data_IF_702844576241
#
_entry.id   IF_702844576241
#
_cell.length_a   1.000
_cell.length_b   1.000
_cell.length_c   1.000
_cell.angle_alpha   90.00
_cell.angle_beta   90.00
_cell.angle_gamma   90.00
#
_symmetry.space_group_name_H-M   'P 1'
#
loop_
_entity.id
_entity.type
_entity.pdbx_description
1 polymer ?
#
# COMPACT_ATOMS: atom_id res chain seq x y z
N UNK A 1 15.64 -55.74 9.74
CA UNK A 1 17.57 -55.96 9.22
C UNK A 1 17.26 -57.50 8.94
N UNK A 2 17.59 -58.41 10.38
CA UNK A 2 17.86 -60.09 10.30
C UNK A 2 16.64 -60.41 9.61
N UNK A 3 15.35 -60.02 9.30
CA UNK A 3 14.43 -60.24 8.81
C UNK A 3 15.16 -60.44 7.00
N UNK A 4 15.38 -59.65 6.93
CA UNK A 4 15.52 -59.59 5.55
C UNK A 4 16.76 -60.35 4.68
N UNK A 5 17.81 -59.97 5.72
CA UNK A 5 18.70 -60.96 5.55
C UNK A 5 18.49 -62.29 5.27
N UNK A 6 17.60 -62.98 6.08
CA UNK A 6 17.30 -64.39 5.74
C UNK A 6 16.53 -64.57 4.93
N UNK A 7 15.77 -64.03 4.27
CA UNK A 7 15.06 -63.66 2.96
C UNK A 7 15.66 -63.58 1.55
N UNK A 8 17.18 -63.10 2.07
CA UNK A 8 18.03 -62.59 0.62
C UNK A 8 18.46 -64.02 0.23
N UNK A 9 18.99 -64.51 1.38
CA UNK A 9 19.47 -66.08 1.53
C UNK A 9 18.83 -67.41 0.79
N UNK A 10 17.65 -67.09 0.88
CA UNK A 10 16.62 -68.33 0.69
C UNK A 10 16.21 -68.02 -0.95
N UNK A 11 16.20 -66.32 -1.26
CA UNK A 11 15.53 -66.01 -2.65
C UNK A 11 16.42 -64.54 -2.75
N UNK A 12 17.41 -64.36 -3.50
CA UNK A 12 17.63 -62.67 -3.44
C UNK A 12 16.82 -61.41 -3.48
N UNK A 13 15.74 -61.84 -4.36
CA UNK A 13 14.69 -60.83 -4.84
C UNK A 13 13.89 -60.62 -3.64
N UNK A 14 13.58 -61.42 -2.72
CA UNK A 14 12.89 -60.98 -1.92
C UNK A 14 12.56 -60.59 -0.72
N UNK A 15 13.65 -59.40 -1.05
CA UNK A 15 13.82 -58.36 -0.22
C UNK A 15 14.16 -56.84 -0.61
N UNK A 16 13.81 -55.85 -0.79
CA UNK A 16 14.19 -54.74 -1.17
C UNK A 16 15.73 -54.36 -0.92
N UNK A 17 16.30 -54.40 -2.32
CA UNK A 17 17.82 -53.80 -2.25
C UNK A 17 18.39 -52.93 -1.44
N UNK A 18 17.58 -51.81 -1.65
CA UNK A 18 17.56 -50.08 -0.75
C UNK A 18 16.27 -50.10 0.41
N UNK A 19 17.37 -49.77 1.21
CA UNK A 19 16.18 -49.21 2.55
C UNK A 19 16.86 -48.33 3.32
N UNK A 20 16.06 -47.33 3.66
CA UNK A 20 16.58 -46.38 4.75
C UNK A 20 16.53 -47.03 5.91
N UNK A 21 17.88 -46.83 7.36
CA UNK A 21 17.51 -46.59 8.64
C UNK A 21 18.34 -45.67 9.16
N UNK A 22 17.93 -46.18 10.50
CA UNK A 22 18.45 -45.31 11.38
C UNK A 22 19.80 -46.32 12.47
N UNK A 23 21.60 -45.24 12.18
CA UNK A 23 21.97 -46.58 12.96
C UNK A 23 22.54 -45.44 13.89
N UNK A 24 23.59 -45.54 15.17
CA UNK A 24 23.88 -45.54 16.26
C UNK A 24 25.36 -45.16 15.93
N UNK A 25 25.96 -44.46 15.46
CA UNK A 25 27.76 -44.14 16.00
C UNK A 25 28.09 -44.71 17.29
N UNK A 26 29.42 -44.57 16.98
CA UNK A 26 30.43 -45.15 18.30
C UNK A 26 30.20 -43.92 19.02
N UNK A 27 29.98 -42.88 18.81
CA UNK A 27 29.66 -41.56 19.82
C UNK A 27 28.05 -41.47 20.29
N UNK A 28 27.36 -42.30 20.26
CA UNK A 28 26.08 -42.39 20.63
C UNK A 28 24.69 -41.80 19.71
N UNK A 29 25.54 -40.98 18.72
CA UNK A 29 25.10 -40.25 17.52
C UNK A 29 23.86 -41.03 16.49
N UNK A 30 22.74 -40.74 16.45
CA UNK A 30 21.46 -41.44 15.35
C UNK A 30 22.09 -40.73 14.09
N UNK A 31 22.49 -41.63 12.83
CA UNK A 31 22.82 -41.15 11.89
C UNK A 31 22.04 -41.93 10.91
N UNK A 32 21.23 -41.12 9.66
CA UNK A 32 20.06 -41.69 8.60
C UNK A 32 20.98 -42.38 7.50
N UNK A 33 21.03 -43.53 7.08
CA UNK A 33 21.55 -44.06 5.82
C UNK A 33 20.65 -44.76 5.09
N UNK A 34 20.93 -44.75 3.56
CA UNK A 34 20.48 -45.49 2.94
C UNK A 34 21.66 -46.84 3.05
N UNK A 35 21.10 -47.79 2.91
CA UNK A 35 21.47 -49.14 2.67
C UNK A 35 21.05 -49.95 1.88
N UNK A 36 21.90 -50.35 0.65
CA UNK A 36 21.96 -51.16 -0.30
C UNK A 36 22.91 -52.72 -0.53
N UNK A 37 22.17 -53.97 -0.17
CA UNK A 37 22.88 -54.92 0.31
C UNK A 37 22.61 -55.97 -1.03
N UNK A 38 23.53 -56.14 -1.80
CA UNK A 38 23.66 -57.58 -2.90
C UNK A 38 24.27 -58.85 -2.34
N UNK A 39 23.90 -59.88 -2.81
CA UNK A 39 24.32 -61.28 -2.56
C UNK A 39 25.48 -61.44 -3.77
N UNK A 40 26.90 -61.98 -3.13
CA UNK A 40 27.90 -62.31 -3.99
C UNK A 40 27.61 -63.41 -4.81
N UNK A 41 27.53 -63.63 -5.73
CA UNK A 41 27.14 -64.67 -6.69
C UNK A 41 28.01 -65.84 -6.03
N UNK A 42 27.64 -67.18 -6.09
CA UNK A 42 28.05 -68.29 -5.79
C UNK A 42 28.37 -68.53 -4.86
N UNK A 43 28.31 -67.17 -3.59
CA UNK A 43 27.94 -67.47 -2.13
C UNK A 43 27.44 -67.32 -1.38
N UNK A 44 27.08 -67.53 -0.44
CA UNK A 44 25.99 -67.47 1.19
C UNK A 44 26.51 -66.02 1.75
N UNK A 45 27.84 -65.08 1.47
CA UNK A 45 28.32 -63.78 1.59
C UNK A 45 27.34 -62.65 1.01
N UNK A 46 27.07 -61.40 1.92
CA UNK A 46 26.18 -60.12 1.12
C UNK A 46 27.39 -59.26 1.28
N UNK A 47 27.36 -58.40 0.07
CA UNK A 47 27.89 -56.43 -0.02
C UNK A 47 26.96 -55.52 0.44
N UNK A 48 27.10 -54.92 1.50
CA UNK A 48 26.37 -53.72 2.17
C UNK A 48 27.30 -52.39 2.22
N UNK A 49 26.31 -51.68 1.15
CA UNK A 49 26.82 -50.45 1.13
C UNK A 49 26.04 -49.19 2.10
N UNK A 50 26.89 -48.45 2.79
CA UNK A 50 26.18 -47.24 3.63
C UNK A 50 26.06 -46.04 3.23
N UNK A 51 25.33 -45.28 2.90
CA UNK A 51 25.96 -43.88 2.17
C UNK A 51 24.69 -43.27 3.48
N UNK A 52 25.40 -42.22 3.81
CA UNK A 52 25.04 -41.38 5.35
C UNK A 52 24.10 -40.11 4.37
N UNK A 53 22.83 -39.91 4.75
CA UNK A 53 21.89 -39.28 4.49
C UNK A 53 21.11 -38.06 5.55
N UNK A 54 22.00 -38.31 6.39
CA UNK A 54 21.32 -37.52 7.60
C UNK A 54 21.16 -36.22 7.50
N UNK A 55 21.85 -35.53 6.65
CA UNK A 55 21.95 -34.11 6.16
C UNK A 55 20.82 -33.63 5.10
N UNK A 56 20.99 -35.17 4.55
CA UNK A 56 19.69 -35.12 3.10
C UNK A 56 18.29 -34.85 4.00
N UNK A 57 17.93 -35.70 4.68
CA UNK A 57 16.61 -35.95 5.28
C UNK A 57 16.20 -34.45 6.49
N UNK A 58 17.69 -34.01 7.10
CA UNK A 58 17.27 -32.94 8.22
C UNK A 58 16.96 -31.79 7.23
N UNK A 59 17.53 -31.60 5.56
CA UNK A 59 17.40 -30.29 4.67
C UNK A 59 15.91 -30.61 3.82
N UNK A 60 15.34 -32.09 3.96
CA UNK A 60 14.20 -32.28 3.80
C UNK A 60 12.83 -32.38 4.44
N UNK A 61 13.35 -32.04 5.69
CA UNK A 61 12.04 -32.02 6.91
C UNK A 61 12.23 -30.36 6.97
N UNK A 62 13.01 -30.00 6.84
CA UNK A 62 13.09 -28.67 7.35
C UNK A 62 12.33 -27.69 5.88
N UNK A 63 12.79 -28.27 4.73
CA UNK A 63 11.72 -27.56 3.43
C UNK A 63 10.42 -27.99 4.08
N UNK A 64 10.05 -28.92 4.28
CA UNK A 64 8.55 -29.30 4.71
C UNK A 64 7.81 -28.52 6.01
N UNK A 65 9.07 -28.31 6.53
CA UNK A 65 8.50 -27.10 7.73
C UNK A 65 8.59 -25.72 6.94
N UNK A 66 9.14 -25.20 6.31
CA UNK A 66 9.11 -24.19 5.86
C UNK A 66 7.78 -24.24 4.35
N UNK A 67 7.50 -24.93 3.80
CA UNK A 67 7.08 -24.84 2.74
C UNK A 67 5.06 -24.53 3.50
N UNK A 68 4.99 -25.49 4.68
CA UNK A 68 3.76 -25.37 5.60
C UNK A 68 3.63 -24.02 6.06
N UNK A 69 5.04 -23.61 6.42
CA UNK A 69 4.83 -21.74 7.47
C UNK A 69 4.57 -21.15 6.23
N UNK A 70 5.09 -21.13 4.89
CA UNK A 70 5.19 -20.16 3.69
C UNK A 70 3.34 -20.39 3.48
N UNK A 71 2.83 -21.82 3.35
CA UNK A 71 1.40 -21.70 2.67
C UNK A 71 0.13 -20.91 4.17
N UNK A 72 0.82 -21.19 5.15
CA UNK A 72 0.02 -20.49 6.22
C UNK A 72 0.21 -19.00 6.06
N UNK A 73 1.49 -18.52 6.19
CA UNK A 73 1.20 -16.98 5.94
C UNK A 73 0.84 -16.53 4.57
N UNK A 74 1.09 -17.59 3.78
CA UNK A 74 -0.29 -16.70 2.40
C UNK A 74 -0.83 -16.65 2.35
N UNK A 75 -1.77 -17.63 3.44
CA UNK A 75 -3.27 -17.38 3.54
C UNK A 75 -3.61 -16.61 4.55
N UNK A 76 -2.61 -16.00 5.71
CA UNK A 76 -2.98 -14.85 6.09
C UNK A 76 -2.90 -13.74 5.78
N UNK A 77 -1.88 -13.62 4.85
CA UNK A 77 -1.67 -12.25 4.11
C UNK A 77 -2.89 -12.49 2.99
N UNK A 78 -3.42 -13.18 2.40
CA UNK A 78 -4.66 -13.36 1.46
C UNK A 78 -6.47 -12.64 2.02
N UNK A 79 -5.91 -13.30 3.77
CA UNK A 79 -6.91 -12.55 4.74
C UNK A 79 -6.99 -11.29 5.21
N UNK A 80 -6.01 -10.73 5.57
CA UNK A 80 -5.59 -9.26 5.81
C UNK A 80 -5.35 -8.85 4.74
N UNK A 81 -5.34 -9.04 3.27
CA UNK A 81 -5.30 -8.12 1.91
C UNK A 81 -7.13 -7.94 2.12
N UNK A 82 -7.69 -8.81 2.43
CA UNK A 82 -9.20 -8.73 1.83
C UNK A 82 -9.44 -7.83 3.40
N UNK A 83 -9.33 -7.85 4.55
CA UNK A 83 -10.01 -7.01 5.18
C UNK A 83 -9.50 -5.61 5.01
N UNK A 84 -7.89 -5.52 4.44
CA UNK A 84 -7.45 -3.97 4.10
C UNK A 84 -8.28 -2.90 2.75
N UNK A 85 -8.63 -4.46 1.93
CA UNK A 85 -9.65 -3.63 0.81
C UNK A 85 -11.04 -3.49 1.36
N UNK A 86 -11.62 -4.12 2.20
CA UNK A 86 -12.70 -3.70 2.60
C UNK A 86 -12.84 -2.16 3.91
N UNK A 87 -11.21 -2.50 4.32
CA UNK A 87 -11.53 -1.05 5.08
C UNK A 87 -10.92 -0.29 4.43
N UNK A 88 -10.91 -0.06 2.59
CA UNK A 88 -10.28 1.06 1.99
C UNK A 88 -11.24 1.69 1.55
N UNK A 89 -12.51 0.55 0.81
CA UNK A 89 -13.57 0.89 0.76
C UNK A 89 -14.79 1.61 1.23
N UNK A 90 -14.74 1.35 2.81
CA UNK A 90 -15.51 1.83 3.99
C UNK A 90 -14.73 3.31 4.17
N UNK A 91 -13.54 3.30 4.34
CA UNK A 91 -12.88 5.15 4.07
C UNK A 91 -13.11 5.78 2.75
N UNK A 92 -13.50 5.39 1.79
CA UNK A 92 -13.89 6.17 0.99
C UNK A 92 -15.38 7.00 0.95
N UNK A 93 -16.31 5.61 1.61
CA UNK A 93 -17.17 5.67 1.66
C UNK A 93 -18.17 6.70 2.84
N UNK A 94 -17.14 6.53 3.79
CA UNK A 94 -17.51 7.77 4.71
C UNK A 94 -16.59 8.79 4.97
N UNK A 95 -15.85 9.52 4.04
CA UNK A 95 -15.22 10.50 3.27
C UNK A 95 -16.45 10.74 2.12
N UNK A 96 -16.66 10.49 1.70
CA UNK A 96 -18.47 10.99 0.71
C UNK A 96 -19.39 11.14 1.43
N UNK A 97 -19.38 10.28 2.54
CA UNK A 97 -20.24 10.92 3.32
C UNK A 97 -20.41 12.05 4.21
N UNK A 98 -19.26 12.05 4.89
CA UNK A 98 -18.18 13.67 5.48
C UNK A 98 -18.79 14.62 4.32
N UNK A 99 -18.49 14.69 3.01
CA UNK A 99 -18.47 15.38 2.63
C UNK A 99 -20.09 15.98 2.15
N UNK A 100 -20.77 15.07 1.55
CA UNK A 100 -22.08 15.43 1.33
C UNK A 100 -22.74 16.22 2.81
N UNK A 101 -22.20 15.89 4.23
CA UNK A 101 -23.09 16.20 5.16
C UNK A 101 -22.18 17.76 5.19
N UNK A 102 -21.06 18.31 4.89
CA UNK A 102 -20.80 19.30 5.28
C UNK A 102 -21.21 20.37 4.17
N UNK A 103 -21.54 19.73 2.80
CA UNK A 103 -22.35 20.76 1.65
C UNK A 103 -23.59 20.78 1.86
N UNK A 104 -24.54 20.03 2.34
CA UNK A 104 -25.86 19.87 3.09
C UNK A 104 -26.07 20.72 4.15
N UNK A 105 -24.95 20.94 5.41
CA UNK A 105 -25.40 21.88 6.57
C UNK A 105 -24.77 23.18 5.87
N UNK A 106 -23.72 23.33 5.44
CA UNK A 106 -23.52 24.84 4.94
C UNK A 106 -25.46 25.29 3.86
N UNK A 107 -25.64 24.39 2.68
CA UNK A 107 -26.40 24.76 2.40
C UNK A 107 -28.11 25.50 3.01
N UNK A 108 -27.90 24.43 3.69
CA UNK A 108 -29.32 24.50 4.89
C UNK A 108 -29.12 25.78 6.03
N UNK A 109 -27.80 25.64 6.59
CA UNK A 109 -27.86 26.13 8.03
C UNK A 109 -27.43 27.57 7.77
N UNK A 110 -26.15 27.44 6.81
CA UNK A 110 -25.40 29.17 6.65
C UNK A 110 -25.33 29.89 5.49
N UNK A 111 -26.09 28.96 4.32
CA UNK A 111 -26.06 29.72 3.18
C UNK A 111 -27.26 30.89 3.36
N UNK A 112 -28.74 30.32 3.83
CA UNK A 112 -29.80 31.37 4.07
C UNK A 112 -30.06 32.25 4.81
N UNK A 113 -28.49 32.46 5.80
CA UNK A 113 -28.33 33.64 6.68
C UNK A 113 -27.57 34.35 5.65
N UNK A 114 -26.68 33.99 4.64
CA UNK A 114 -25.83 35.08 4.32
C UNK A 114 -26.36 35.94 3.10
N UNK A 115 -27.41 34.90 2.36
CA UNK A 115 -28.19 35.62 1.68
C UNK A 115 -29.25 36.45 2.36
N UNK A 116 -29.80 36.68 3.71
CA UNK A 116 -30.44 36.93 4.38
C UNK A 116 -29.72 38.62 4.68
N UNK A 117 -28.82 38.34 5.00
CA UNK A 117 -27.91 39.56 5.60
C UNK A 117 -27.10 39.76 4.29
N UNK A 118 -27.18 39.73 3.16
CA UNK A 118 -26.94 39.97 1.87
C UNK A 118 -27.84 41.31 1.45
N UNK A 119 -29.55 40.71 1.78
CA UNK A 119 -30.63 41.58 1.17
C UNK A 119 -30.64 42.81 1.96
N UNK A 120 -30.28 43.02 3.12
CA UNK A 120 -30.11 44.37 4.05
C UNK A 120 -29.51 45.32 2.96
N UNK A 121 -29.21 46.41 3.90
CA UNK A 121 -28.50 47.24 4.07
C UNK A 121 -27.01 46.96 4.38
N UNK A 122 -26.33 46.58 3.57
CA UNK A 122 -24.72 46.72 4.00
C UNK A 122 -24.09 47.05 2.94
N UNK A 123 -23.35 48.15 3.23
CA UNK A 123 -22.51 48.46 2.54
C UNK A 123 -21.15 49.03 2.59
N UNK A 124 -20.06 49.60 1.47
CA UNK A 124 -18.52 49.51 2.29
C UNK A 124 -17.69 48.35 1.87
N UNK A 125 -17.08 48.20 3.43
CA UNK A 125 -15.98 47.12 3.45
C UNK A 125 -16.76 45.88 4.10
N UNK A 126 -17.89 46.12 4.61
CA UNK A 126 -18.46 44.74 5.43
C UNK A 126 -19.03 43.87 4.33
N UNK A 127 -19.58 44.51 2.68
CA UNK A 127 -19.99 43.76 1.76
C UNK A 127 -18.83 42.60 0.87
N UNK A 128 -18.04 43.64 1.21
CA UNK A 128 -16.65 43.02 0.79
C UNK A 128 -16.26 41.75 1.38
N UNK A 129 -16.28 41.76 2.93
CA UNK A 129 -16.26 40.94 4.05
C UNK A 129 -17.24 39.52 3.79
N UNK A 130 -18.14 39.79 3.66
CA UNK A 130 -19.33 38.88 3.33
C UNK A 130 -19.20 38.16 2.18
N UNK A 131 -18.90 38.96 1.06
CA UNK A 131 -18.42 38.28 -0.05
C UNK A 131 -17.55 37.54 -0.08
N UNK A 132 -16.03 37.70 0.65
CA UNK A 132 -15.36 36.85 0.98
C UNK A 132 -15.71 35.49 1.93
N UNK A 133 -16.43 35.62 2.30
CA UNK A 133 -16.77 34.78 3.39
C UNK A 133 -17.58 33.78 2.70
N UNK A 134 -18.73 34.33 1.81
CA UNK A 134 -19.52 33.17 1.18
C UNK A 134 -18.60 32.18 0.12
N UNK A 135 -17.49 33.16 -0.73
CA UNK A 135 -16.49 32.41 -1.48
C UNK A 135 -15.93 31.43 -0.37
N UNK A 136 -15.18 31.44 0.18
CA UNK A 136 -14.51 30.47 1.48
C UNK A 136 -15.23 29.27 1.55
N UNK A 137 -16.69 29.64 2.00
CA UNK A 137 -17.77 28.89 2.37
C UNK A 137 -17.97 28.04 1.11
N UNK A 138 -18.02 28.50 -0.11
CA UNK A 138 -18.46 27.69 -1.47
C UNK A 138 -17.30 26.80 -1.68
N UNK A 139 -16.25 27.24 -1.22
CA UNK A 139 -14.10 26.90 -1.63
C UNK A 139 -14.64 25.40 -0.59
N UNK A 140 -14.65 25.91 0.37
CA UNK A 140 -15.13 24.64 1.55
C UNK A 140 -16.12 23.42 1.10
N UNK A 141 -16.74 23.71 0.43
CA UNK A 141 -18.42 23.05 -0.42
C UNK A 141 -17.78 22.47 -1.41
N UNK A 142 -16.40 22.55 -1.85
CA UNK A 142 -16.48 22.33 -3.36
C UNK A 142 -15.43 20.85 -3.50
N UNK A 143 -15.88 20.16 -4.24
CA UNK A 143 -15.10 18.77 -4.46
C UNK A 143 -13.48 19.31 -4.90
N UNK A 144 -13.18 20.35 -5.25
CA UNK A 144 -12.09 20.82 -5.58
C UNK A 144 -11.41 21.07 -4.28
N UNK A 145 -11.35 21.95 -3.38
CA UNK A 145 -10.36 22.06 -2.32
C UNK A 145 -10.57 20.62 -1.15
N UNK A 146 -11.35 19.80 -1.17
CA UNK A 146 -11.24 18.38 -0.57
C UNK A 146 -9.82 18.15 -1.78
N UNK A 147 -10.39 17.74 -3.21
CA UNK A 147 -9.57 17.38 -3.91
C UNK A 147 -7.67 17.95 -3.96
N UNK A 148 -7.56 19.11 -4.10
CA UNK A 148 -6.82 19.56 -3.45
C UNK A 148 -6.08 19.56 -2.30
N UNK A 149 -6.30 19.51 -0.85
CA UNK A 149 -5.91 19.21 0.03
C UNK A 149 -5.55 17.25 0.64
N UNK A 150 -6.57 16.75 -0.05
CA UNK A 150 -6.22 15.08 -0.54
C UNK A 150 -4.81 14.57 -1.09
N UNK A 151 -5.20 15.02 -2.48
CA UNK A 151 -3.51 15.06 -3.40
C UNK A 151 -2.57 15.58 -3.42
N UNK A 152 -3.09 16.68 -2.55
CA UNK A 152 -1.73 17.82 -3.39
C UNK A 152 -0.70 18.07 -2.10
N UNK A 153 -0.19 17.98 -1.26
CA UNK A 153 0.35 18.80 -0.69
C UNK A 153 0.17 19.42 0.21
N UNK A 154 -0.71 20.35 1.50
CA UNK A 154 -0.39 21.23 2.23
C UNK A 154 -0.68 22.46 1.53
N UNK A 155 -1.10 23.21 0.56
CA UNK A 155 -0.89 24.47 0.07
C UNK A 155 -1.97 25.48 1.82
N UNK A 156 -0.70 26.18 1.99
CA UNK A 156 -1.47 27.05 3.33
C UNK A 156 -2.74 28.20 2.35
N UNK A 157 -3.72 28.72 2.76
CA UNK A 157 -4.89 29.16 2.46
C UNK A 157 -4.41 30.32 1.59
N UNK A 158 -3.79 30.93 1.50
CA UNK A 158 -2.82 32.42 0.53
C UNK A 158 -2.39 31.21 -0.47
N UNK A 159 -1.73 30.06 -0.73
CA UNK A 159 -1.31 29.70 -1.67
C UNK A 159 -2.19 28.99 -2.77
N UNK A 160 -3.47 28.25 -1.86
CA UNK A 160 -4.51 27.73 -2.49
C UNK A 160 -5.89 28.88 -3.11
N UNK A 161 -5.93 30.08 -2.50
CA UNK A 161 -6.40 31.33 -3.02
C UNK A 161 -5.76 31.60 -4.75
N UNK A 162 -4.18 32.02 -4.30
CA UNK A 162 -3.22 32.35 -5.58
C UNK A 162 -3.79 31.35 -6.52
N UNK A 163 -3.93 29.44 -6.35
CA UNK A 163 -3.59 28.76 -7.43
C UNK A 163 -5.43 28.35 -7.97
N UNK A 164 -6.41 28.69 -7.38
CA UNK A 164 -7.78 29.29 -7.76
C UNK A 164 -7.50 30.22 -8.42
N UNK A 165 -7.01 31.19 -8.46
CA UNK A 165 -7.18 32.11 -9.49
C UNK A 165 -6.44 31.97 -10.76
N UNK A 166 -5.27 31.96 -10.53
CA UNK A 166 -4.17 31.15 -11.86
C UNK A 166 -5.12 30.09 -12.51
N UNK A 167 -5.75 29.25 -12.06
CA UNK A 167 -6.63 27.90 -12.82
C UNK A 167 -8.02 28.70 -13.30
N UNK A 168 -8.62 29.64 -13.20
CA UNK A 168 -9.32 30.77 -13.61
C UNK A 168 -8.90 31.35 -14.81
N UNK A 169 -7.50 31.27 -14.31
CA UNK A 169 -6.96 32.30 -16.17
C UNK A 169 -6.35 33.75 -15.58
N UNK A 170 -6.47 34.04 -14.55
CA UNK A 170 -6.46 35.62 -14.39
C UNK A 170 -4.54 35.60 -13.93
N UNK A 171 -4.33 36.79 -14.39
CA UNK A 171 -2.83 37.38 -14.80
C UNK A 171 -2.43 37.57 -13.27
N UNK A 172 -1.34 37.73 -13.31
CA UNK A 172 -0.69 37.90 -11.90
C UNK A 172 -0.41 39.38 -11.18
N UNK A 173 -1.19 40.25 -12.33
CA UNK A 173 -1.73 41.42 -11.67
C UNK A 173 -3.33 41.86 -11.77
N UNK A 174 -3.76 41.05 -12.57
CA UNK A 174 -5.15 40.80 -11.37
C UNK A 174 -5.41 40.23 -10.53
N UNK A 175 -4.44 39.30 -10.36
CA UNK A 175 -4.50 38.42 -8.96
C UNK A 175 -4.46 39.21 -7.55
N UNK A 176 -3.23 40.39 -8.05
CA UNK A 176 -2.58 41.16 -6.96
C UNK A 176 -3.05 42.24 -6.56
N UNK A 177 -4.11 43.00 -7.92
CA UNK A 177 -5.23 43.52 -7.48
C UNK A 177 -6.60 42.83 -6.78
N UNK A 178 -6.64 41.92 -6.84
CA UNK A 178 -7.92 40.94 -6.20
C UNK A 178 -7.55 40.79 -5.11
N UNK A 179 -6.49 40.04 -4.19
CA UNK A 179 -5.65 40.08 -2.90
C UNK A 179 -5.12 41.59 -2.51
N UNK A 180 -4.94 42.35 -2.76
CA UNK A 180 -4.74 43.82 -2.81
C UNK A 180 -3.31 43.86 -1.81
N UNK A 181 -2.60 42.93 -3.02
CA UNK A 181 -1.01 42.86 -2.38
C UNK A 181 -0.50 43.17 -3.60
N UNK A 182 0.67 42.82 -3.60
CA UNK A 182 1.80 43.31 -4.69
C UNK A 182 1.93 42.44 -5.50
N UNK A 183 2.33 42.21 -7.15
CA UNK A 183 2.27 41.29 -7.78
C UNK A 183 3.90 40.58 -8.04
N UNK A 184 4.47 41.08 -6.69
CA UNK A 184 5.92 40.24 -6.50
C UNK A 184 5.27 39.09 -5.23
N UNK A 185 4.46 39.89 -4.48
CA UNK A 185 3.94 38.56 -3.67
C UNK A 185 2.88 37.47 -4.30
N UNK A 186 2.76 37.51 -5.15
CA UNK A 186 1.75 36.75 -6.26
C UNK A 186 2.20 36.16 -6.91
N UNK A 187 3.94 36.25 -6.94
CA UNK A 187 4.71 35.59 -8.03
C UNK A 187 5.47 34.79 -6.41
N UNK A 188 5.79 35.21 -5.43
CA UNK A 188 6.08 34.52 -3.96
C UNK A 188 5.03 32.78 -4.20
N UNK A 189 3.91 33.09 -3.90
CA UNK A 189 2.85 32.33 -3.85
C UNK A 189 2.87 31.41 -4.91
N UNK A 190 2.72 32.01 -5.93
CA UNK A 190 3.16 30.95 -7.46
C UNK A 190 4.29 30.14 -7.60
N UNK A 191 5.02 30.97 -6.78
CA UNK A 191 6.62 30.00 -6.81
C UNK A 191 6.43 28.49 -5.44
N UNK A 192 6.20 29.01 -4.15
CA UNK A 192 5.74 28.07 -3.57
C UNK A 192 4.42 27.13 -3.68
N UNK A 193 3.54 27.03 -4.82
CA UNK A 193 2.67 26.46 -5.29
C UNK A 193 2.83 25.93 -6.46
N UNK A 194 4.18 26.13 -6.86
CA UNK A 194 4.84 25.22 -8.11
C UNK A 194 5.85 24.25 -7.35
N UNK A 195 6.33 24.75 -5.93
CA UNK A 195 7.21 24.04 -5.22
C UNK A 195 6.39 23.00 -5.03
N UNK A 196 5.35 23.14 -4.20
CA UNK A 196 4.49 22.03 -3.68
C UNK A 196 4.13 21.01 -4.17
N UNK A 197 3.71 21.40 -5.62
CA UNK A 197 2.79 20.79 -6.45
C UNK A 197 4.04 19.77 -7.51
N UNK A 198 5.29 19.80 -6.91
CA UNK A 198 6.54 19.30 -7.80
C UNK A 198 6.77 19.90 -9.21
N UNK A 199 6.36 20.95 -9.39
CA UNK A 199 6.54 21.43 -10.58
C UNK A 199 7.73 22.48 -11.26
N UNK A 200 8.63 22.66 -9.50
CA UNK A 200 9.77 22.94 -9.80
C UNK A 200 10.99 23.49 -10.58
N UNK A 201 11.07 21.71 -10.99
CA UNK A 201 11.58 21.32 -12.20
C UNK A 201 11.39 21.06 -13.33
N UNK A 202 10.08 21.27 -13.45
CA UNK A 202 9.24 21.17 -14.86
C UNK A 202 8.59 22.02 -15.68
N UNK A 203 8.75 21.77 -16.63
CA UNK A 203 8.73 22.85 -17.90
C UNK A 203 7.03 23.15 -18.27
N UNK A 204 6.31 22.44 -17.35
CA UNK A 204 4.41 22.31 -17.30
C UNK A 204 4.32 23.93 -16.85
N UNK A 205 3.53 24.28 -17.33
CA UNK A 205 2.71 25.72 -16.91
C UNK A 205 1.73 25.31 -15.75
N UNK A 206 1.58 26.00 -14.64
CA UNK A 206 1.15 25.79 -13.39
C UNK A 206 -0.61 25.80 -13.97
N UNK A 207 -0.93 26.71 -14.88
CA UNK A 207 -2.51 27.38 -15.13
C UNK A 207 -2.79 25.68 -16.21
N UNK A 208 -2.07 25.35 -17.27
CA UNK A 208 -2.64 23.93 -17.97
C UNK A 208 -2.41 22.60 -16.51
N UNK A 209 -1.68 22.40 -15.53
CA UNK A 209 -1.19 21.68 -14.49
C UNK A 209 -2.70 21.81 -13.69
N UNK A 210 -3.07 22.54 -13.01
CA UNK A 210 -4.47 22.76 -12.36
C UNK A 210 -5.42 22.88 -12.94
N UNK A 211 -5.81 23.41 -14.56
CA UNK A 211 -6.66 23.17 -15.30
C UNK A 211 -6.79 21.26 -15.68
N UNK A 212 -5.79 20.51 -15.57
CA UNK A 212 -5.86 18.96 -15.71
C UNK A 212 -6.34 18.27 -14.32
N UNK A 213 -5.97 19.17 -13.51
CA UNK A 213 -6.68 18.77 -11.42
C UNK A 213 -8.03 18.45 -11.94
N UNK A 214 -8.91 17.61 -12.81
CA UNK A 214 -10.23 17.45 -12.72
C UNK A 214 -11.07 16.92 -11.45
#
# INVERSE_FOLDING_TARGET
>A
MLKYHRMRREDPESAPRNYEFSLLDTQGGIREVIITISMIPGTRRSVASFVNITERKKAEEALKKNERDLKDKTHELEELNAALRVLLKRREEDKLELENNVISNLKKLVMPYIEKIKKGRIEGNDLVSLNVIESNLKDIASPFASKLSSEFLSLTPKELQVADLVKEGKTTKEIAEFMSVSPATVEIHRYHVREKLGLSRKKTNLRTYLSSLK
#
